data_IF_457931276318
#
_entry.id   IF_457931276318
#
_cell.length_a   1.000
_cell.length_b   1.000
_cell.length_c   1.000
_cell.angle_alpha   90.00
_cell.angle_beta   90.00
_cell.angle_gamma   90.00
#
_symmetry.space_group_name_H-M   'P 1'
#
loop_
_entity.id
_entity.type
_entity.pdbx_description
1 polymer ?
#
# COMPACT_ATOMS: atom_id res chain seq x y z
N UNK A 1 65.53 38.29 11.12
CA UNK A 1 64.43 37.35 11.47
C UNK A 1 63.57 37.03 10.47
N UNK A 2 62.69 35.78 10.97
CA UNK A 2 62.11 35.69 9.83
C UNK A 2 60.64 34.98 10.80
N UNK A 3 59.71 35.19 9.91
CA UNK A 3 58.23 35.21 11.00
C UNK A 3 57.34 34.31 11.03
N UNK A 4 56.91 34.03 11.89
CA UNK A 4 56.08 32.71 12.20
C UNK A 4 54.99 32.82 11.01
N UNK A 5 54.41 31.85 10.52
CA UNK A 5 52.97 32.31 9.56
C UNK A 5 51.55 31.77 10.81
N UNK A 6 51.29 32.77 11.23
CA UNK A 6 50.00 32.58 12.31
C UNK A 6 49.30 31.85 10.99
N UNK A 7 48.33 30.78 12.16
CA UNK A 7 47.04 29.91 11.65
C UNK A 7 45.50 30.74 11.13
N UNK A 8 45.39 30.57 10.29
CA UNK A 8 43.72 31.41 10.38
C UNK A 8 43.03 30.66 11.36
N UNK A 9 42.53 31.36 12.33
CA UNK A 9 41.46 30.97 13.45
C UNK A 9 40.31 31.35 12.08
N UNK A 10 39.70 29.93 12.06
CA UNK A 10 38.12 29.75 11.50
C UNK A 10 36.94 30.79 12.40
N UNK A 11 36.16 31.99 12.37
CA UNK A 11 35.21 32.16 13.22
C UNK A 11 34.45 31.25 13.33
N UNK A 12 33.66 31.10 14.61
CA UNK A 12 33.30 30.19 14.77
C UNK A 12 32.04 29.62 13.83
N UNK A 13 31.64 28.35 13.98
CA UNK A 13 29.83 27.77 13.89
C UNK A 13 29.47 29.38 14.02
N UNK A 14 28.27 29.18 12.39
CA UNK A 14 26.96 29.75 11.83
C UNK A 14 25.90 29.73 13.45
N UNK A 15 25.70 30.32 13.66
CA UNK A 15 24.30 29.97 15.08
C UNK A 15 23.51 28.97 14.98
N UNK A 16 23.62 27.95 15.88
CA UNK A 16 22.16 27.27 16.14
C UNK A 16 21.10 28.65 16.57
N UNK A 17 20.24 28.56 15.52
CA UNK A 17 18.96 29.70 16.07
C UNK A 17 18.48 29.13 17.39
N UNK A 18 18.67 29.60 18.34
CA UNK A 18 17.71 29.50 19.56
C UNK A 18 16.34 30.51 19.08
N UNK A 19 15.44 29.39 19.36
CA UNK A 19 14.36 29.65 19.19
C UNK A 19 13.73 31.05 20.30
N UNK A 20 12.89 31.98 19.63
CA UNK A 20 13.16 33.43 20.41
C UNK A 20 11.69 32.26 21.69
N UNK A 21 11.49 33.06 22.60
CA UNK A 21 10.49 32.31 23.51
C UNK A 21 9.21 32.34 23.06
N UNK A 22 9.01 33.37 22.28
CA UNK A 22 7.35 33.51 21.66
C UNK A 22 7.58 31.85 20.63
N UNK A 23 8.12 31.81 19.58
CA UNK A 23 8.60 30.56 19.08
C UNK A 23 8.49 29.27 19.48
N UNK A 24 9.15 29.04 21.14
CA UNK A 24 9.48 28.13 21.82
C UNK A 24 7.84 27.70 22.42
N UNK A 25 7.12 29.15 22.54
CA UNK A 25 5.38 28.84 23.35
C UNK A 25 5.08 28.50 21.98
N UNK A 26 4.75 28.73 20.68
CA UNK A 26 3.88 28.00 19.60
C UNK A 26 4.39 26.68 19.21
N UNK A 27 5.79 26.31 19.48
CA UNK A 27 6.11 25.08 19.01
C UNK A 27 5.50 24.05 20.38
N UNK A 28 5.56 24.68 21.67
CA UNK A 28 4.94 23.86 22.64
C UNK A 28 3.29 23.32 22.36
N UNK A 29 2.72 24.57 22.24
CA UNK A 29 1.55 24.33 21.51
C UNK A 29 1.07 23.51 20.57
N UNK A 30 1.95 23.56 19.32
CA UNK A 30 1.83 22.53 18.01
C UNK A 30 1.92 21.34 18.83
N UNK A 31 3.20 21.22 19.21
CA UNK A 31 3.37 19.80 20.13
C UNK A 31 2.31 19.17 21.03
N UNK A 32 1.57 19.80 21.58
CA UNK A 32 0.61 19.59 22.45
C UNK A 32 -0.55 18.98 21.71
N UNK A 33 -1.04 20.05 21.14
CA UNK A 33 -2.01 19.55 20.00
C UNK A 33 -2.22 18.07 19.14
N UNK A 34 -1.22 18.07 18.84
CA UNK A 34 -0.06 16.51 17.96
C UNK A 34 -0.32 15.82 18.81
N UNK A 35 0.04 15.71 20.38
CA UNK A 35 0.31 14.44 21.73
C UNK A 35 -1.45 14.43 21.55
N UNK A 36 -1.96 14.97 22.19
CA UNK A 36 -3.89 15.33 21.97
C UNK A 36 -4.14 14.63 20.89
N UNK A 37 -4.15 14.34 19.34
CA UNK A 37 -4.67 13.86 18.41
C UNK A 37 -4.17 12.57 18.77
N UNK A 38 -2.58 12.22 18.99
CA UNK A 38 -2.17 10.62 18.54
C UNK A 38 -3.21 10.28 19.68
N UNK A 39 -3.31 10.65 21.16
CA UNK A 39 -4.00 9.78 22.56
C UNK A 39 -5.54 9.53 21.51
N UNK A 40 -5.87 10.21 20.93
CA UNK A 40 -7.59 9.93 21.00
C UNK A 40 -7.33 9.00 19.58
N UNK A 41 -6.58 8.93 18.52
CA UNK A 41 -6.05 7.93 17.71
C UNK A 41 -5.79 6.71 18.40
N UNK A 42 -5.26 6.64 19.31
CA UNK A 42 -4.88 5.25 20.53
C UNK A 42 -6.38 4.69 20.73
N UNK A 43 -6.91 5.79 21.09
CA UNK A 43 -7.97 4.91 21.94
C UNK A 43 -9.20 3.74 20.53
N UNK A 44 -8.78 3.77 19.29
CA UNK A 44 -9.57 3.15 18.36
C UNK A 44 -8.49 1.46 18.25
N UNK A 45 -9.77 0.81 18.56
CA UNK A 45 -8.97 -0.89 18.56
C UNK A 45 -8.23 -1.14 17.24
N UNK A 46 -6.75 -1.48 16.87
CA UNK A 46 -5.58 -1.58 16.12
C UNK A 46 -6.79 -2.73 15.07
N UNK A 47 -7.47 -3.68 16.04
CA UNK A 47 -8.08 -4.53 15.04
C UNK A 47 -9.11 -4.30 13.79
N UNK A 48 -9.79 -3.44 14.52
CA UNK A 48 -10.90 -2.29 13.86
C UNK A 48 -10.26 -1.42 12.01
N UNK A 49 -9.02 -0.85 12.73
CA UNK A 49 -7.97 -0.38 11.61
C UNK A 49 -7.52 -1.20 11.10
N UNK A 50 -6.82 -2.46 11.27
CA UNK A 50 -6.55 -3.42 10.27
C UNK A 50 -6.88 -4.39 9.48
N UNK A 51 -8.63 -4.84 10.03
CA UNK A 51 -9.65 -5.31 9.30
C UNK A 51 -10.15 -4.18 8.36
N UNK A 52 -9.97 -2.71 8.68
CA UNK A 52 -10.19 -1.67 7.40
C UNK A 52 -9.33 -1.61 6.18
N UNK A 53 -7.80 -1.68 6.81
CA UNK A 53 -7.01 -2.29 5.76
C UNK A 53 -6.90 -3.30 4.80
N UNK A 54 -7.24 -4.47 5.31
CA UNK A 54 -7.88 -5.64 4.78
C UNK A 54 -8.60 -5.62 3.86
N UNK A 55 -10.16 -4.56 4.12
CA UNK A 55 -10.66 -4.71 3.26
C UNK A 55 -9.83 -3.66 1.78
N UNK A 56 -9.20 -2.58 2.19
CA UNK A 56 -8.30 -2.10 1.03
C UNK A 56 -7.75 -2.76 0.12
N UNK A 57 -6.79 -3.85 0.43
CA UNK A 57 -6.09 -4.79 -0.56
C UNK A 57 -7.35 -5.69 -0.87
N UNK A 58 -8.71 -5.81 -0.81
CA UNK A 58 -9.47 -6.24 -1.57
C UNK A 58 -9.91 -5.39 -3.00
N UNK A 59 -10.29 -4.02 -2.17
CA UNK A 59 -10.65 -3.15 -3.47
C UNK A 59 -9.18 -3.44 -4.25
N UNK A 60 -8.27 -2.89 -3.93
CA UNK A 60 -7.07 -2.79 -5.21
C UNK A 60 -7.05 -4.20 -6.00
N UNK A 61 -7.38 -5.61 -5.15
CA UNK A 61 -7.64 -6.61 -6.17
C UNK A 61 -8.97 -6.50 -6.83
N UNK A 62 -10.07 -6.38 -6.71
CA UNK A 62 -10.90 -6.14 -7.37
C UNK A 62 -10.83 -4.84 -8.61
N UNK A 63 -10.42 -3.79 -8.61
CA UNK A 63 -10.02 -2.78 -9.25
C UNK A 63 -9.19 -3.15 -10.75
N UNK A 64 -8.10 -3.73 -9.92
CA UNK A 64 -7.16 -4.05 -10.92
C UNK A 64 -7.71 -5.78 -11.76
N UNK A 65 -8.19 -6.64 -11.38
CA UNK A 65 -9.28 -7.79 -11.76
C UNK A 65 -10.22 -7.38 -13.05
N UNK A 66 -10.72 -6.20 -12.46
CA UNK A 66 -11.86 -5.55 -13.41
C UNK A 66 -11.71 -4.47 -14.42
N UNK A 67 -9.54 -4.21 -14.76
CA UNK A 67 -9.75 -3.56 -15.49
C UNK A 67 -9.93 -4.38 -17.09
N UNK A 68 -9.82 -3.17 -17.78
CA UNK A 68 -9.36 -4.41 -19.38
C UNK A 68 -8.21 -3.74 -20.36
N UNK A 69 -7.02 -4.74 -20.32
CA UNK A 69 -7.51 -6.11 -19.84
C UNK A 69 -6.85 -6.31 -18.54
N UNK A 70 -7.10 -7.44 -18.14
CA UNK A 70 -7.00 -8.05 -16.26
C UNK A 70 -5.72 -7.78 -16.19
N UNK A 71 -4.84 -6.92 -14.92
CA UNK A 71 -3.98 -6.76 -14.46
C UNK A 71 -3.69 -7.70 -13.60
N UNK A 72 -3.27 -8.97 -13.87
CA UNK A 72 -3.48 -10.36 -12.84
C UNK A 72 -1.87 -9.98 -12.16
N UNK A 73 -1.00 -9.84 -12.69
CA UNK A 73 0.07 -9.57 -11.33
C UNK A 73 0.25 -8.69 -10.68
N UNK A 74 -0.35 -7.24 -10.80
CA UNK A 74 -1.16 -6.25 -9.63
C UNK A 74 -1.95 -7.10 -9.01
N UNK A 75 -3.23 -7.38 -8.90
CA UNK A 75 -4.42 -8.31 -8.12
C UNK A 75 -3.68 -9.68 -7.44
N UNK A 76 -2.63 -9.75 -7.56
CA UNK A 76 -2.09 -11.11 -7.11
C UNK A 76 -0.92 -10.94 -5.86
N UNK A 77 -0.46 -9.29 -6.11
CA UNK A 77 0.21 -9.02 -5.01
C UNK A 77 -0.84 -8.42 -4.00
N UNK A 78 -2.02 -8.10 -4.29
CA UNK A 78 -3.08 -7.40 -3.38
C UNK A 78 -3.68 -8.69 -2.85
N UNK A 79 -4.09 -9.96 -3.37
CA UNK A 79 -4.86 -10.76 -2.83
C UNK A 79 -3.60 -11.71 -1.57
N UNK A 80 -2.53 -11.26 -2.31
CA UNK A 80 -1.50 -11.97 -1.29
C UNK A 80 -1.12 -11.09 -0.21
N UNK A 81 -1.10 -10.05 -0.24
CA UNK A 81 -1.35 -8.97 1.30
C UNK A 81 -2.37 -9.22 2.28
N UNK A 82 -3.62 -9.37 1.38
CA UNK A 82 -5.01 -9.36 2.49
C UNK A 82 -4.99 -11.45 2.44
N UNK A 83 -4.32 -11.62 1.69
CA UNK A 83 -4.41 -13.21 2.65
C UNK A 83 -3.32 -13.49 3.72
N UNK A 84 -2.19 -13.09 3.92
CA UNK A 84 -1.47 -12.91 4.73
C UNK A 84 -1.72 -11.59 5.89
N UNK A 85 -2.63 -11.22 5.83
CA UNK A 85 -2.79 -10.32 6.80
C UNK A 85 -4.27 -11.30 7.41
N UNK A 86 -4.85 -11.87 6.86
CA UNK A 86 -6.54 -12.96 7.35
C UNK A 86 -5.82 -13.90 8.19
N UNK A 87 -4.50 -14.83 7.74
CA UNK A 87 -3.82 -15.54 7.95
C UNK A 87 -3.23 -15.39 9.36
N UNK A 88 -2.55 -14.58 9.09
CA UNK A 88 -1.64 -13.92 10.42
C UNK A 88 -2.39 -13.49 11.66
N UNK A 89 -3.41 -13.21 11.53
CA UNK A 89 -4.36 -12.37 12.54
C UNK A 89 -5.68 -12.94 12.83
N UNK A 90 -5.73 -14.33 12.55
CA UNK A 90 -7.01 -15.16 12.86
C UNK A 90 -7.10 -15.32 14.34
N UNK A 91 -8.14 -14.95 14.87
CA UNK A 91 -8.97 -14.75 15.70
C UNK A 91 -8.94 -13.60 16.77
N UNK A 92 -8.28 -12.65 16.08
CA UNK A 92 -7.72 -10.95 16.37
C UNK A 92 -8.79 -10.37 15.63
N UNK A 93 -8.78 -10.33 14.55
CA UNK A 93 -9.90 -9.21 13.91
C UNK A 93 -11.03 -8.97 14.43
N UNK A 94 -11.74 -9.49 14.93
CA UNK A 94 -13.02 -9.53 15.70
C UNK A 94 -14.13 -9.45 14.89
N UNK A 95 -15.28 -8.81 15.32
CA UNK A 95 -16.66 -9.07 14.72
C UNK A 95 -16.39 -9.23 13.20
N UNK A 96 -15.32 -8.68 12.22
CA UNK A 96 -15.24 -8.85 10.77
C UNK A 96 -14.83 -9.49 10.08
N UNK A 97 -13.87 -10.56 11.34
CA UNK A 97 -13.57 -11.78 10.66
C UNK A 97 -13.49 -13.24 9.60
N UNK A 98 -14.74 -12.75 10.25
CA UNK A 98 -15.25 -14.22 9.16
C UNK A 98 -15.61 -13.95 8.18
N UNK A 99 -16.29 -12.47 7.82
CA UNK A 99 -16.30 -11.77 6.21
C UNK A 99 -15.69 -11.50 5.98
N UNK A 100 -14.54 -11.03 6.65
CA UNK A 100 -13.07 -10.94 5.68
C UNK A 100 -12.54 -12.47 5.11
N UNK A 101 -12.27 -13.13 5.93
CA UNK A 101 -11.98 -14.71 5.41
C UNK A 101 -13.17 -15.26 4.31
N UNK A 102 -14.28 -14.96 4.24
CA UNK A 102 -15.31 -14.94 2.54
C UNK A 102 -14.63 -14.44 1.86
N UNK A 103 -14.65 -12.97 1.94
CA UNK A 103 -14.53 -11.65 0.91
C UNK A 103 -13.29 -12.53 0.25
N UNK A 104 -12.27 -12.74 1.04
CA UNK A 104 -10.70 -13.27 0.57
C UNK A 104 -11.00 -14.75 -0.21
N UNK A 105 -12.07 -15.15 0.08
CA UNK A 105 -12.19 -16.64 -0.50
C UNK A 105 -13.17 -16.79 -2.08
N UNK A 106 -13.62 -15.49 -1.76
CA UNK A 106 -14.39 -14.97 -3.30
C UNK A 106 -13.12 -14.64 -4.20
N UNK A 107 -12.70 -13.51 -3.60
CA UNK A 107 -11.77 -12.99 -4.71
C UNK A 107 -11.11 -13.26 -5.02
N UNK A 108 -10.03 -14.40 -4.46
CA UNK A 108 -9.63 -15.82 -4.97
C UNK A 108 -9.86 -16.85 -6.18
N UNK A 109 -11.39 -16.78 -5.70
CA UNK A 109 -11.55 -17.89 -7.07
C UNK A 109 -11.96 -16.93 -8.09
N UNK A 110 -12.56 -15.97 -7.69
CA UNK A 110 -12.66 -14.47 -9.24
C UNK A 110 -11.34 -14.36 -10.20
N UNK A 111 -10.32 -14.37 -9.15
CA UNK A 111 -8.63 -14.57 -10.06
C UNK A 111 -8.67 -15.27 -10.48
N UNK A 112 -8.75 -16.91 -10.49
CA UNK A 112 -8.55 -18.23 -11.01
C UNK A 112 -9.40 -18.10 -12.13
N UNK A 113 -10.85 -17.83 -12.09
CA UNK A 113 -12.08 -18.26 -12.83
C UNK A 113 -11.65 -16.83 -14.35
N UNK A 114 -11.50 -15.47 -13.69
CA UNK A 114 -10.91 -14.61 -14.47
C UNK A 114 -9.86 -14.61 -15.54
N UNK A 115 -8.65 -15.73 -14.96
CA UNK A 115 -7.38 -15.91 -15.36
C UNK A 115 -7.74 -17.38 -16.56
N UNK A 116 -8.39 -18.13 -16.21
CA UNK A 116 -8.80 -19.01 -17.15
C UNK A 116 -9.55 -18.16 -18.34
N UNK A 117 -10.71 -17.72 -18.22
CA UNK A 117 -10.87 -17.07 -19.30
C UNK A 117 -10.42 -16.93 -20.30
N UNK A 118 -9.71 -15.76 -19.70
CA UNK A 118 -9.15 -14.94 -20.08
C UNK A 118 -7.92 -15.74 -21.29
N UNK A 119 -7.45 -16.45 -20.76
CA UNK A 119 -6.52 -17.50 -21.42
C UNK A 119 -6.92 -18.08 -22.29
N UNK A 120 -8.29 -18.32 -22.13
CA UNK A 120 -8.72 -19.25 -23.59
C UNK A 120 -9.76 -18.42 -24.66
N UNK A 121 -9.91 -17.17 -24.16
CA UNK A 121 -10.10 -15.99 -25.12
C UNK A 121 -8.67 -15.21 -25.87
N UNK A 122 -8.04 -15.21 -25.48
CA UNK A 122 -6.39 -15.31 -25.99
C UNK A 122 -5.99 -16.63 -27.01
N UNK A 123 -6.88 -17.70 -27.17
CA UNK A 123 -6.34 -18.91 -27.88
C UNK A 123 -7.34 -18.95 -29.23
N UNK A 124 -8.40 -18.82 -28.34
CA UNK A 124 -9.52 -19.06 -29.80
C UNK A 124 -9.35 -17.44 -30.93
N UNK A 125 -8.87 -15.85 -30.31
CA UNK A 125 -8.04 -14.89 -31.31
C UNK A 125 -7.26 -16.06 -31.97
N UNK A 126 -6.09 -16.80 -31.98
CA UNK A 126 -4.92 -16.99 -32.56
C UNK A 126 -5.11 -18.47 -33.72
N UNK A 127 -6.46 -19.29 -33.20
CA UNK A 127 -6.65 -20.22 -34.32
C UNK A 127 -7.58 -19.43 -35.58
N UNK A 128 -8.37 -18.63 -35.17
CA UNK A 128 -9.59 -18.32 -36.29
C UNK A 128 -8.24 -17.48 -37.63
N UNK A 129 -7.10 -17.02 -37.14
CA UNK A 129 -6.21 -16.67 -38.14
C UNK A 129 -5.71 -17.05 -38.87
N UNK A 130 -5.68 -18.23 -38.79
CA UNK A 130 -5.50 -19.06 -39.70
C UNK A 130 -5.40 -19.87 -40.80
N UNK A 131 -7.07 -19.95 -40.31
CA UNK A 131 -8.03 -21.15 -41.31
C UNK A 131 -8.68 -20.66 -42.74
N UNK A 132 -7.85 -19.19 -43.17
CA UNK A 132 -8.42 -18.83 -44.60
C UNK A 132 -7.23 -18.49 -45.58
N UNK A 133 -6.51 -19.46 -45.98
CA UNK A 133 -5.53 -19.50 -46.88
C UNK A 133 -5.60 -21.38 -47.68
N UNK A 134 -6.52 -22.15 -47.98
CA UNK A 134 -6.94 -23.19 -49.27
C UNK A 134 -8.23 -22.87 -49.48
N UNK A 135 -8.46 -22.85 -50.39
CA UNK A 135 -9.15 -22.91 -51.95
C UNK A 135 -9.35 -21.62 -53.24
N UNK A 136 -8.59 -21.85 -53.67
CA UNK A 136 -8.86 -21.40 -55.32
C UNK A 136 -8.12 -22.52 -56.27
N UNK A 137 -8.56 -23.93 -56.68
CA UNK A 137 -7.92 -24.40 -57.88
C UNK A 137 -8.92 -23.66 -59.04
#
# INVERSE_FOLDING_TARGET
>A
MSKQPSSPSTPGVASDPTLSPDQEAQAQEIAAEMAAVREQLAQVPAAQVVANHAMGCWELAAIHLSAQPPRFDEAQVAIDAFGALIDVLKGRLGEDEATLADALAQIRLAFVQLKASFAQDSSEGSDSATGSSSDVS
#
